data_IF_587028325433
#
_entry.id   IF_587028325433
#
_cell.length_a   1.000
_cell.length_b   1.000
_cell.length_c   1.000
_cell.angle_alpha   90.00
_cell.angle_beta   90.00
_cell.angle_gamma   90.00
#
_symmetry.space_group_name_H-M   'P 1'
#
loop_
_entity.id
_entity.type
_entity.pdbx_description
1 polymer ?
#
# COMPACT_ATOMS: atom_id res chain seq x y z
N UNK A 1 -61.83 8.93 -66.45
CA UNK A 1 -61.94 7.35 -66.96
C UNK A 1 -61.30 6.59 -66.20
N UNK A 2 -62.47 6.04 -65.74
CA UNK A 2 -62.01 4.19 -64.42
C UNK A 2 -61.42 3.53 -65.11
N UNK A 3 -60.09 3.18 -64.37
CA UNK A 3 -60.11 1.73 -64.52
C UNK A 3 -59.48 1.03 -63.33
N UNK A 4 -60.27 -0.06 -62.99
CA UNK A 4 -60.63 -0.99 -61.72
C UNK A 4 -59.66 -1.61 -61.87
N UNK A 5 -59.19 -2.18 -60.32
CA UNK A 5 -58.33 -2.24 -59.84
C UNK A 5 -58.85 -3.73 -59.13
N UNK A 6 -58.76 -5.32 -59.35
CA UNK A 6 -58.93 -6.41 -58.92
C UNK A 6 -58.00 -6.83 -57.59
N UNK A 7 -58.75 -7.51 -56.71
CA UNK A 7 -58.40 -7.89 -55.32
C UNK A 7 -57.18 -9.08 -55.15
N UNK A 8 -56.45 -9.08 -54.76
CA UNK A 8 -56.40 -10.00 -53.47
C UNK A 8 -54.86 -10.21 -53.82
N UNK A 9 -54.28 -10.32 -53.03
CA UNK A 9 -53.05 -10.80 -52.26
C UNK A 9 -52.49 -10.68 -51.04
N UNK A 10 -53.08 -11.35 -50.09
CA UNK A 10 -52.25 -11.36 -48.85
C UNK A 10 -50.91 -11.56 -48.86
N UNK A 11 -49.91 -10.85 -48.95
CA UNK A 11 -48.33 -11.39 -48.35
C UNK A 11 -48.24 -11.82 -46.66
N UNK A 12 -48.30 -12.70 -46.34
CA UNK A 12 -47.90 -13.25 -45.02
C UNK A 12 -46.43 -12.82 -44.74
N UNK A 13 -46.24 -11.17 -44.13
CA UNK A 13 -45.07 -11.12 -43.51
C UNK A 13 -44.87 -11.60 -42.08
N UNK A 14 -43.91 -13.09 -41.99
CA UNK A 14 -43.49 -13.76 -40.84
C UNK A 14 -42.56 -12.95 -40.48
N UNK A 15 -42.66 -11.95 -39.56
CA UNK A 15 -41.63 -11.39 -38.39
C UNK A 15 -40.62 -12.20 -37.69
N UNK A 16 -40.11 -12.72 -38.13
CA UNK A 16 -38.92 -13.43 -37.32
C UNK A 16 -38.37 -12.30 -36.11
N UNK A 17 -39.04 -12.86 -34.84
CA UNK A 17 -38.30 -12.10 -33.59
C UNK A 17 -37.49 -12.93 -33.23
N UNK A 18 -36.43 -12.49 -33.49
CA UNK A 18 -34.58 -12.90 -33.06
C UNK A 18 -34.84 -12.48 -30.94
N UNK A 19 -35.26 -12.69 -30.44
CA UNK A 19 -35.03 -12.51 -29.26
C UNK A 19 -33.11 -13.09 -29.01
N UNK A 20 -32.93 -11.56 -28.72
CA UNK A 20 -31.50 -11.28 -28.32
C UNK A 20 -31.58 -11.77 -27.03
N UNK A 21 -30.74 -12.54 -26.33
CA UNK A 21 -30.95 -12.82 -24.86
C UNK A 21 -29.45 -12.11 -24.56
N UNK A 22 -30.15 -10.94 -23.51
CA UNK A 22 -28.67 -10.25 -23.09
C UNK A 22 -28.39 -10.96 -21.64
N UNK A 23 -27.37 -11.76 -22.19
CA UNK A 23 -26.19 -12.35 -20.75
C UNK A 23 -25.66 -11.49 -20.43
N UNK A 24 -26.22 -10.85 -18.89
CA UNK A 24 -25.49 -10.00 -18.25
C UNK A 24 -24.60 -10.33 -17.25
N UNK A 25 -22.79 -10.45 -17.73
CA UNK A 25 -22.07 -10.63 -17.37
C UNK A 25 -21.81 -9.97 -16.12
N UNK A 26 -21.60 -10.06 -14.92
CA UNK A 26 -21.67 -9.32 -13.36
C UNK A 26 -20.03 -9.18 -13.99
N UNK A 27 -20.06 -7.68 -13.17
CA UNK A 27 -18.22 -7.85 -12.99
C UNK A 27 -18.52 -8.58 -11.88
N UNK A 28 -16.96 -9.58 -11.87
CA UNK A 28 -16.08 -10.03 -11.40
C UNK A 28 -15.41 -9.04 -10.60
N UNK A 29 -15.52 -8.49 -9.32
CA UNK A 29 -14.31 -7.95 -8.59
C UNK A 29 -13.04 -8.73 -8.68
N UNK A 30 -12.09 -8.31 -9.41
CA UNK A 30 -11.12 -8.76 -9.61
C UNK A 30 -10.23 -8.32 -8.15
N UNK A 31 -10.23 -8.62 -7.02
CA UNK A 31 -9.91 -8.21 -6.02
C UNK A 31 -8.19 -7.93 -6.18
N UNK A 32 -7.30 -6.70 -6.57
CA UNK A 32 -6.08 -6.53 -6.95
C UNK A 32 -5.21 -7.32 -5.76
N UNK A 33 -4.14 -8.08 -6.38
CA UNK A 33 -3.43 -9.17 -6.12
C UNK A 33 -2.52 -7.97 -4.88
N UNK A 34 -2.40 -8.31 -3.40
CA UNK A 34 -1.56 -7.66 -2.97
C UNK A 34 -0.26 -8.09 -3.23
N UNK A 35 1.12 -6.88 -2.98
CA UNK A 35 1.94 -7.18 -3.19
C UNK A 35 3.07 -8.10 -2.38
N UNK A 36 1.98 -8.11 -1.39
CA UNK A 36 2.47 -9.23 0.16
C UNK A 36 2.69 -10.76 -0.69
N UNK A 37 1.81 -11.21 -2.19
CA UNK A 37 1.85 -12.04 -2.35
C UNK A 37 2.30 -12.59 -3.53
N UNK A 38 3.55 -11.73 -3.70
CA UNK A 38 4.71 -11.94 -4.54
C UNK A 38 6.04 -12.79 -3.97
N UNK A 39 6.49 -13.88 -4.33
CA UNK A 39 7.86 -13.69 -3.69
C UNK A 39 9.15 -14.08 -4.73
N UNK A 40 9.75 -13.27 -4.73
CA UNK A 40 10.10 -12.30 -4.10
C UNK A 40 9.01 -11.01 -4.73
N UNK A 41 8.66 -10.20 -3.69
CA UNK A 41 8.06 -8.80 -4.18
C UNK A 41 9.05 -7.99 -5.60
N UNK A 42 8.10 -7.52 -6.61
CA UNK A 42 8.77 -6.34 -7.55
C UNK A 42 9.26 -5.12 -6.53
N UNK A 43 10.18 -5.03 -6.98
CA UNK A 43 11.24 -3.99 -6.11
C UNK A 43 10.69 -2.49 -6.74
N UNK A 44 9.83 -1.60 -5.94
CA UNK A 44 9.51 -0.43 -6.69
C UNK A 44 10.47 0.23 -6.09
N UNK A 45 11.60 0.55 -5.27
CA UNK A 45 12.16 1.47 -5.12
C UNK A 45 13.10 1.55 -6.06
N UNK A 46 13.34 2.88 -6.07
CA UNK A 46 14.94 3.41 -7.62
C UNK A 46 15.83 3.98 -7.03
N UNK A 47 16.89 4.08 -7.17
CA UNK A 47 18.12 4.77 -6.92
C UNK A 47 17.63 6.34 -7.28
N UNK A 48 18.85 7.25 -6.61
CA UNK A 48 18.80 8.45 -6.15
C UNK A 48 16.83 9.01 -6.48
N UNK A 49 16.11 8.49 -6.63
CA UNK A 49 14.72 8.73 -6.07
C UNK A 49 14.44 10.06 -4.89
N UNK A 50 14.13 11.45 -4.71
CA UNK A 50 13.85 11.64 -3.44
C UNK A 50 13.11 10.79 -2.43
N UNK A 51 12.76 11.17 -1.40
CA UNK A 51 11.57 10.72 -0.23
C UNK A 51 10.32 11.49 -1.03
N UNK A 52 9.83 10.66 -1.04
CA UNK A 52 7.97 10.51 -1.65
C UNK A 52 7.44 12.11 -1.15
N UNK A 53 6.42 12.64 -1.55
CA UNK A 53 5.46 13.87 -1.05
C UNK A 53 4.53 12.79 -0.44
N UNK A 54 4.51 13.18 0.96
CA UNK A 54 3.01 12.86 2.08
C UNK A 54 1.78 13.02 1.04
N UNK A 55 0.80 11.91 1.12
CA UNK A 55 -0.25 12.27 0.80
C UNK A 55 -1.34 13.12 1.28
N UNK A 56 -2.70 13.70 0.84
CA UNK A 56 -3.48 14.37 1.51
C UNK A 56 -3.71 13.63 3.31
N UNK A 57 -3.56 14.22 4.14
CA UNK A 57 -3.69 13.99 5.17
C UNK A 57 -5.40 12.87 5.17
N UNK A 58 -5.53 11.62 6.01
CA UNK A 58 -6.70 11.22 6.37
C UNK A 58 -7.39 11.40 7.48
N UNK A 59 -8.53 11.57 8.19
CA UNK A 59 -9.30 11.43 9.27
C UNK A 59 -9.39 12.75 9.96
N UNK A 60 -9.66 12.90 11.45
CA UNK A 60 -9.91 14.46 11.69
C UNK A 60 -8.44 14.98 12.28
N UNK A 61 -8.55 16.32 11.88
CA UNK A 61 -7.39 17.07 12.09
C UNK A 61 -7.23 17.35 13.11
N UNK A 62 -8.48 17.17 14.12
CA UNK A 62 -7.64 17.00 15.89
C UNK A 62 -7.61 16.22 16.52
N UNK A 63 -7.48 15.08 15.52
CA UNK A 63 -6.59 13.92 16.15
C UNK A 63 -4.92 14.39 16.53
N UNK A 64 -4.27 14.38 15.30
CA UNK A 64 -2.84 14.58 15.26
C UNK A 64 -2.32 15.53 16.56
N UNK A 65 -3.10 16.89 17.18
CA UNK A 65 -2.61 17.21 18.19
C UNK A 65 -2.91 16.56 19.38
N UNK A 66 -4.04 16.27 19.55
CA UNK A 66 -4.31 15.52 20.70
C UNK A 66 -3.16 13.89 21.31
N UNK A 67 -2.37 13.70 19.98
CA UNK A 67 -1.60 12.38 19.61
C UNK A 67 -0.36 12.58 20.18
N UNK A 68 -0.30 13.70 20.15
CA UNK A 68 1.61 14.44 20.76
C UNK A 68 2.58 13.62 20.64
N UNK A 69 2.30 12.88 21.49
CA UNK A 69 3.21 12.15 22.71
C UNK A 69 3.65 11.24 21.35
N UNK A 70 3.04 10.61 20.54
CA UNK A 70 3.55 9.47 19.40
C UNK A 70 4.13 10.19 18.20
N UNK A 71 3.93 11.82 18.21
CA UNK A 71 4.65 13.11 17.34
C UNK A 71 6.25 13.09 17.36
N UNK A 72 7.22 13.32 16.82
CA UNK A 72 8.06 13.80 17.15
C UNK A 72 8.83 14.90 16.20
N UNK A 73 9.43 15.98 17.07
CA UNK A 73 9.89 17.13 16.37
C UNK A 73 11.39 16.49 15.10
N UNK A 74 11.70 17.02 14.43
CA UNK A 74 12.81 16.49 13.48
C UNK A 74 14.06 17.22 14.98
N UNK A 75 14.57 15.86 15.01
CA UNK A 75 16.28 16.00 15.36
C UNK A 75 17.29 15.91 14.71
N UNK A 76 17.28 14.57 13.59
CA UNK A 76 18.18 14.67 12.51
C UNK A 76 18.44 15.35 11.15
N UNK A 77 19.57 15.15 10.63
CA UNK A 77 19.23 15.21 8.87
C UNK A 77 18.28 14.52 8.46
N UNK A 78 18.06 12.89 8.26
CA UNK A 78 16.98 12.55 7.86
C UNK A 78 15.37 12.52 8.36
N UNK A 79 15.28 12.94 9.56
CA UNK A 79 14.36 13.40 9.83
C UNK A 79 13.90 14.61 9.20
N UNK A 80 14.27 16.10 8.60
CA UNK A 80 14.50 16.97 8.25
C UNK A 80 13.64 16.35 7.04
N UNK A 81 14.36 15.58 6.21
CA UNK A 81 14.13 15.10 4.97
C UNK A 81 12.91 14.51 4.60
N UNK A 82 12.44 14.29 5.59
CA UNK A 82 11.32 13.49 5.36
C UNK A 82 10.05 14.06 5.79
N UNK A 83 10.43 15.15 7.21
CA UNK A 83 9.12 16.49 7.23
C UNK A 83 9.17 17.20 6.28
N UNK A 84 10.16 17.45 5.52
CA UNK A 84 9.99 18.23 4.30
C UNK A 84 9.39 18.09 3.31
N UNK A 85 8.63 16.73 3.14
CA UNK A 85 8.18 16.23 2.48
C UNK A 85 6.19 16.28 2.50
N UNK A 86 6.56 16.83 3.80
CA UNK A 86 4.90 16.68 4.33
C UNK A 86 4.29 15.42 5.88
N UNK A 87 5.35 15.01 5.51
CA UNK A 87 5.51 13.84 6.68
C UNK A 87 5.42 14.27 8.30
N UNK A 88 4.68 13.69 9.04
CA UNK A 88 4.79 13.85 10.64
C UNK A 88 5.57 12.71 11.19
N UNK A 89 6.80 12.84 12.11
CA UNK A 89 7.53 11.78 12.15
C UNK A 89 6.56 11.00 13.17
N UNK A 90 6.58 9.46 13.39
CA UNK A 90 6.22 8.80 14.55
C UNK A 90 7.38 8.34 15.34
N UNK A 91 7.59 8.29 16.70
CA UNK A 91 8.43 7.16 17.60
C UNK A 91 9.97 7.74 17.21
N UNK A 92 10.80 7.02 18.17
CA UNK A 92 11.99 7.14 17.53
C UNK A 92 12.44 6.51 16.32
N UNK A 93 13.48 7.03 15.97
CA UNK A 93 13.85 6.57 14.48
C UNK A 93 15.08 5.50 14.94
N UNK A 94 14.83 4.31 14.51
CA UNK A 94 16.00 3.19 14.65
C UNK A 94 17.14 3.12 13.69
N UNK A 95 18.45 3.70 14.77
CA UNK A 95 19.60 2.84 13.48
C UNK A 95 20.43 2.33 14.31
N UNK A 96 21.14 1.42 13.03
CA UNK A 96 21.93 -0.05 13.19
C UNK A 96 23.15 0.23 12.67
N UNK A 97 24.24 0.77 12.69
CA UNK A 97 25.59 0.96 11.65
C UNK A 97 25.56 2.15 11.00
N UNK A 98 25.39 2.17 9.93
CA UNK A 98 25.02 3.53 8.80
C UNK A 98 23.40 3.50 8.55
N UNK A 99 22.44 2.05 8.81
CA UNK A 99 21.38 2.24 8.38
C UNK A 99 20.37 2.86 9.46
N UNK A 100 19.40 3.97 9.08
CA UNK A 100 18.69 4.58 9.87
C UNK A 100 17.13 4.37 9.10
N UNK A 101 16.04 4.13 9.83
CA UNK A 101 14.56 3.66 9.54
C UNK A 101 13.85 5.32 10.45
N UNK A 102 13.40 5.73 9.43
CA UNK A 102 11.99 6.94 10.49
C UNK A 102 10.84 6.24 9.64
N UNK A 103 10.33 6.05 10.57
CA UNK A 103 8.63 6.15 10.25
C UNK A 103 7.60 7.12 10.60
N UNK A 104 7.09 7.78 9.81
CA UNK A 104 5.86 8.40 9.60
C UNK A 104 4.89 8.48 9.02
N UNK A 105 3.80 9.03 9.32
CA UNK A 105 2.65 9.43 9.11
C UNK A 105 2.13 10.72 8.15
N UNK A 106 0.70 10.44 7.10
CA UNK A 106 0.25 11.59 7.61
C UNK A 106 -1.03 12.26 8.62
N UNK A 107 -1.00 11.49 8.86
CA UNK A 107 -2.27 11.59 9.83
C UNK A 107 -2.04 10.47 11.93
N UNK A 108 -3.30 10.78 12.25
CA UNK A 108 -3.17 9.75 13.22
C UNK A 108 -4.64 9.91 13.33
N UNK A 109 -5.00 8.39 13.44
CA UNK A 109 -7.14 8.20 14.28
C UNK A 109 -7.00 8.82 15.63
N UNK A 110 -8.42 8.88 15.85
CA UNK A 110 -8.95 9.30 17.12
C UNK A 110 -8.63 8.23 18.73
N UNK A 111 -7.87 7.04 18.37
CA UNK A 111 -6.75 6.10 19.24
C UNK A 111 -5.22 6.36 19.06
N UNK A 112 -5.11 7.35 18.31
CA UNK A 112 -3.43 8.03 18.06
C UNK A 112 -3.04 6.51 17.21
N UNK A 113 -3.21 6.38 16.04
CA UNK A 113 -2.69 5.04 15.61
C UNK A 113 -2.73 5.61 13.62
N UNK A 114 -1.80 5.46 13.49
CA UNK A 114 -0.94 6.16 12.27
C UNK A 114 -1.68 6.07 10.96
N UNK A 115 -2.24 7.01 10.61
CA UNK A 115 -2.84 6.68 8.83
C UNK A 115 -1.81 7.59 7.60
N UNK A 116 -1.97 6.43 6.91
CA UNK A 116 -1.20 6.83 5.34
C UNK A 116 0.35 7.07 5.81
N UNK A 117 0.83 5.85 6.79
CA UNK A 117 2.25 5.78 7.73
C UNK A 117 3.10 4.87 6.36
N UNK A 118 4.57 5.35 6.14
CA UNK A 118 5.20 4.91 5.79
C UNK A 118 6.46 4.96 6.56
N UNK A 119 7.35 3.80 6.42
CA UNK A 119 8.93 3.68 6.56
C UNK A 119 10.25 4.13 5.86
N UNK A 120 10.71 4.88 6.38
CA UNK A 120 11.74 5.52 4.89
C UNK A 120 12.99 5.04 5.68
N UNK A 121 14.02 4.60 4.67
CA UNK A 121 15.48 3.69 5.25
C UNK A 121 16.19 4.51 4.23
N UNK A 122 17.31 4.92 4.96
CA UNK A 122 18.10 5.61 4.80
C UNK A 122 19.33 5.31 5.27
N UNK A 123 20.44 5.23 4.42
CA UNK A 123 22.41 4.54 4.68
C UNK A 123 23.09 5.82 4.45
N UNK A 124 23.98 6.75 5.80
CA UNK A 124 24.70 7.52 5.69
C UNK A 124 24.15 8.60 5.35
N UNK A 125 22.62 8.98 5.77
CA UNK A 125 21.80 10.21 5.33
C UNK A 125 21.23 9.97 3.94
N UNK A 126 21.58 9.39 3.37
CA UNK A 126 20.86 9.10 1.83
C UNK A 126 19.88 8.37 2.05
N UNK A 127 18.65 8.45 1.25
CA UNK A 127 17.70 7.65 1.01
C UNK A 127 18.07 6.49 0.46
N UNK A 128 17.18 5.23 0.65
CA UNK A 128 17.94 4.33 -0.03
C UNK A 128 16.05 3.50 -0.69
N UNK A 129 15.18 3.79 -0.02
CA UNK A 129 13.89 3.49 -0.34
C UNK A 129 12.67 3.75 0.53
N UNK A 130 11.86 2.89 0.61
CA UNK A 130 10.61 2.66 1.42
C UNK A 130 10.30 1.23 1.66
N UNK A 131 10.31 0.58 2.74
CA UNK A 131 9.45 -0.70 3.36
C UNK A 131 8.30 -1.19 2.71
N UNK A 132 7.11 -0.12 1.99
CA UNK A 132 6.45 -0.71 1.00
C UNK A 132 6.22 0.15 -0.14
N UNK A 133 5.37 -0.36 -0.70
CA UNK A 133 5.08 0.23 -2.45
C UNK A 133 4.49 1.64 -2.52
N UNK A 134 3.46 1.57 -1.25
CA UNK A 134 2.25 2.98 -0.81
C UNK A 134 2.28 3.09 0.68
N UNK A 135 2.12 4.07 0.98
CA UNK A 135 1.12 4.48 2.13
C UNK A 135 0.69 3.52 3.05
N UNK A 136 0.52 3.07 3.77
CA UNK A 136 -0.01 1.79 4.69
C UNK A 136 -1.24 2.13 5.46
N UNK A 137 -2.20 1.84 6.15
CA UNK A 137 -3.04 2.22 7.06
C UNK A 137 -3.16 0.98 8.18
N UNK A 138 -3.28 1.59 9.28
CA UNK A 138 -3.12 0.68 10.83
C UNK A 138 -4.43 -0.18 10.64
N UNK A 139 -4.39 -1.36 10.91
CA UNK A 139 -5.84 -2.40 11.05
C UNK A 139 -6.35 -2.53 9.67
N UNK A 140 -5.07 -2.52 8.56
CA UNK A 140 -5.83 -2.94 7.36
C UNK A 140 -4.71 -4.13 6.78
N UNK A 141 -5.08 -4.90 5.68
CA UNK A 141 -4.20 -5.68 5.15
C UNK A 141 -2.58 -4.85 4.32
N UNK A 142 -1.70 -5.53 5.24
CA UNK A 142 -0.62 -4.84 4.83
C UNK A 142 -0.40 -4.18 5.25
N UNK A 143 -0.33 -3.84 6.92
CA UNK A 143 0.12 -2.58 7.30
C UNK A 143 1.41 -3.56 8.40
N UNK A 144 2.35 -2.63 8.49
CA UNK A 144 3.42 -2.74 8.87
C UNK A 144 3.40 -2.92 10.78
N UNK A 145 3.61 -4.13 11.35
CA UNK A 145 3.63 -4.68 12.65
C UNK A 145 5.12 -4.61 13.20
N UNK A 146 6.15 -4.76 13.02
CA UNK A 146 7.62 -4.58 13.35
C UNK A 146 8.34 -4.54 12.17
N UNK A 147 9.71 -3.38 12.27
CA UNK A 147 10.61 -3.99 11.97
C UNK A 147 12.03 -4.29 12.81
N UNK A 148 12.79 -5.29 12.07
CA UNK A 148 14.06 -5.80 12.22
C UNK A 148 14.96 -4.89 11.94
N UNK A 149 16.23 -4.95 12.41
CA UNK A 149 17.75 -4.43 11.93
C UNK A 149 18.09 -6.00 12.12
N UNK A 150 18.57 -6.80 11.02
CA UNK A 150 19.13 -8.20 10.93
C UNK A 150 20.59 -7.98 11.12
N UNK A 151 21.35 -7.38 10.34
CA UNK A 151 22.65 -7.14 10.01
C UNK A 151 22.82 -5.37 9.32
N UNK A 152 23.65 -5.32 9.31
CA UNK A 152 23.85 -3.95 8.34
C UNK A 152 23.37 -3.70 6.63
N UNK A 153 23.06 -4.91 6.49
CA UNK A 153 22.54 -4.81 5.38
C UNK A 153 21.75 -5.51 4.74
N UNK A 154 20.37 -6.09 6.51
CA UNK A 154 19.68 -6.55 6.45
C UNK A 154 18.19 -6.62 7.15
N UNK A 155 17.08 -6.48 6.55
CA UNK A 155 15.75 -6.10 6.97
C UNK A 155 15.14 -6.88 7.43
N UNK A 156 14.01 -6.98 8.28
CA UNK A 156 12.93 -7.96 7.89
C UNK A 156 11.76 -7.18 8.87
N UNK A 157 11.02 -7.27 8.00
CA UNK A 157 9.38 -7.16 8.08
C UNK A 157 8.48 -7.44 8.41
N UNK A 158 7.20 -7.11 9.35
CA UNK A 158 5.78 -8.08 9.48
C UNK A 158 5.60 -7.16 8.94
N UNK A 159 4.58 -7.29 8.31
CA UNK A 159 2.94 -7.03 8.03
C UNK A 159 1.86 -8.17 8.34
N UNK A 160 0.83 -7.18 8.99
CA UNK A 160 -0.49 -8.07 9.26
C UNK A 160 -1.00 -8.31 7.88
N UNK A 161 -2.03 -9.92 7.58
CA UNK A 161 -2.66 -10.22 6.70
C UNK A 161 -3.93 -10.53 7.27
N UNK A 162 -4.96 -9.68 6.60
CA UNK A 162 -6.17 -9.99 7.05
C UNK A 162 -7.03 -10.76 5.65
N UNK A 163 -7.70 -12.72 6.77
CA UNK A 163 -8.69 -12.56 5.82
C UNK A 163 -10.54 -12.03 6.24
N UNK A 164 -11.14 -12.40 5.15
CA UNK A 164 -12.81 -11.42 5.41
C UNK A 164 -13.70 -12.05 6.96
N UNK A 165 -13.45 -12.67 7.43
CA UNK A 165 -13.57 -13.49 8.35
C UNK A 165 -12.76 -12.66 10.08
N UNK A 166 -11.55 -12.08 9.77
CA UNK A 166 -10.76 -11.62 10.50
C UNK A 166 -11.64 -10.42 11.22
N UNK A 167 -11.40 -9.91 12.52
CA UNK A 167 -11.95 -9.22 13.39
C UNK A 167 -10.55 -8.02 13.28
N UNK A 168 -10.98 -6.71 13.02
CA UNK A 168 -9.77 -5.65 12.37
C UNK A 168 -8.86 -5.89 13.89
N UNK A 169 -9.14 -5.99 15.11
CA UNK A 169 -7.95 -5.93 15.95
C UNK A 169 -7.37 -7.53 15.93
N UNK A 170 -7.13 -8.16 15.48
CA UNK A 170 -6.85 -9.35 15.14
C UNK A 170 -6.64 -9.82 13.72
N UNK A 171 -5.60 -10.00 12.96
CA UNK A 171 -5.13 -10.49 12.03
C UNK A 171 -5.14 -12.12 11.56
N UNK A 172 -5.20 -12.84 11.17
CA UNK A 172 -4.79 -14.37 11.12
C UNK A 172 -3.40 -15.03 10.86
N UNK A 173 -3.00 -14.26 10.07
CA UNK A 173 -1.88 -14.00 9.43
C UNK A 173 -0.79 -12.90 9.25
N UNK A 174 0.55 -13.14 8.93
CA UNK A 174 1.39 -12.30 9.14
C UNK A 174 2.17 -12.58 7.67
N UNK A 175 2.44 -11.72 6.92
CA UNK A 175 4.21 -11.94 5.84
C UNK A 175 5.42 -11.10 6.45
N UNK A 176 5.91 -12.25 6.48
CA UNK A 176 7.26 -11.64 6.52
C UNK A 176 8.07 -11.32 5.42
N UNK A 177 8.37 -10.22 5.29
CA UNK A 177 9.26 -9.55 3.97
C UNK A 177 11.29 -9.80 4.79
N UNK A 178 11.99 -10.23 3.66
CA UNK A 178 12.88 -9.67 4.10
C UNK A 178 13.41 -8.70 3.17
N UNK A 179 14.83 -7.31 3.23
CA UNK A 179 14.72 -6.63 3.08
C UNK A 179 16.02 -6.75 2.37
N UNK A 180 17.03 -6.70 1.19
CA UNK A 180 18.67 -6.36 1.29
C UNK A 180 18.62 -5.00 1.09
N UNK A 181 19.45 -3.99 1.84
CA UNK A 181 20.21 -2.93 1.50
C UNK A 181 21.55 -3.04 0.68
N UNK A 182 21.27 -2.34 -0.28
CA UNK A 182 22.68 -2.43 -1.04
C UNK A 182 23.14 -1.29 -1.50
N UNK A 183 24.80 -0.91 -1.42
CA UNK A 183 25.24 0.12 -1.62
C UNK A 183 25.90 0.19 -2.73
N UNK A 184 25.42 0.82 -4.01
CA UNK A 184 25.86 0.72 -5.15
C UNK A 184 26.69 2.71 -5.65
N UNK A 185 27.40 2.09 -6.63
CA UNK A 185 27.84 3.28 -6.98
C UNK A 185 27.36 4.74 -6.86
N UNK A 186 25.93 4.17 -7.63
CA UNK A 186 24.72 5.37 -8.17
C UNK A 186 23.99 5.96 -6.67
N UNK A 187 24.17 5.01 -5.19
CA UNK A 187 23.45 5.31 -4.34
C UNK A 187 23.00 3.92 -3.30
N UNK A 188 22.53 4.28 -1.97
CA UNK A 188 21.87 2.97 -1.81
C UNK A 188 20.54 3.24 -2.37
N UNK A 189 20.01 1.42 -2.07
CA UNK A 189 18.83 1.24 -2.54
C UNK A 189 18.56 -0.26 -1.64
N UNK A 190 17.18 -0.11 -1.05
CA UNK A 190 16.51 -0.81 -0.79
C UNK A 190 15.65 -2.14 -1.33
N UNK A 191 15.96 -3.20 -1.16
CA UNK A 191 15.02 -4.16 -2.27
C UNK A 191 14.44 -5.26 -1.38
N UNK A 192 13.32 -5.78 -1.41
CA UNK A 192 12.44 -6.89 -1.02
C UNK A 192 13.04 -8.11 -2.07
N UNK A 193 13.74 -9.06 -1.31
CA UNK A 193 14.65 -10.26 -1.65
C UNK A 193 13.75 -11.79 -1.04
N UNK A 194 12.68 -11.60 -0.66
CA UNK A 194 11.56 -12.79 -0.42
C UNK A 194 10.12 -12.37 0.54
N UNK A 195 9.39 -12.82 0.17
CA UNK A 195 7.97 -12.62 1.65
C UNK A 195 7.42 -14.04 1.75
N UNK A 196 7.39 -14.37 2.70
CA UNK A 196 6.91 -15.52 3.22
C UNK A 196 5.42 -15.36 4.13
N UNK A 197 4.16 -15.76 4.15
CA UNK A 197 3.33 -15.78 4.75
C UNK A 197 3.18 -17.39 5.99
N UNK A 198 2.65 -16.33 6.96
CA UNK A 198 2.33 -17.87 7.95
C UNK A 198 1.43 -17.45 8.92
N UNK A 199 0.43 -18.06 9.67
CA UNK A 199 -0.71 -18.18 10.58
C UNK A 199 -0.01 -17.25 11.69
N UNK A 200 -0.80 -15.95 11.78
CA UNK A 200 0.08 -15.05 13.06
C UNK A 200 -0.47 -16.38 14.69
N UNK A 201 0.74 -16.21 15.38
CA UNK A 201 0.59 -17.04 16.54
C UNK A 201 -0.30 -16.43 17.33
N UNK A 202 -1.00 -16.98 18.12
CA UNK A 202 -2.53 -16.83 19.11
C UNK A 202 -1.20 -15.42 20.57
#
# INVERSE_FOLDING_TARGET
>A
MCSVVPPGMLCFVRALILAFALVAVAPVDVVAASWLDQDPPANWNKMRTPVPEAPPPQGDPADTPRCKEQVRVPGSSTDRTVASRGWTLLGPATTSGATTIVLAATSVDGMCRPLSYQAFVFVKGRFAGTLSPVPMDSREDGAESMIRVVSANELSVQYTRYVDSDARCCPSRLTVVRFRVERLRDGPIVIPVTAHTRPSSP
#
